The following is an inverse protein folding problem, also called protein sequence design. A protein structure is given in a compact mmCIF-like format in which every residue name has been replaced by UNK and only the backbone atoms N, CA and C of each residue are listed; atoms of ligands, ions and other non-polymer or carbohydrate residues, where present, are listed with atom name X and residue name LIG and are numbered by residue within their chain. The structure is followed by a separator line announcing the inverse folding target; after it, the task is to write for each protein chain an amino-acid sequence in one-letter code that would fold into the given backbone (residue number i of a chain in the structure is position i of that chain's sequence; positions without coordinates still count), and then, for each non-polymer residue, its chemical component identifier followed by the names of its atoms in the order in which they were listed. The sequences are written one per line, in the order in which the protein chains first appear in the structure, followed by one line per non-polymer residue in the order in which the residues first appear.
data_IF_454839696158
#
_entry.id   IF_454839696158
#
_cell.length_a   1.000
_cell.length_b   1.000
_cell.length_c   1.000
_cell.angle_alpha   90.00
_cell.angle_beta   90.00
_cell.angle_gamma   90.00
#
_symmetry.space_group_name_H-M   'P 1'
#
loop_
_entity.id
_entity.type
_entity.pdbx_description
1 polymer ?
#
# COMPACT_ATOMS: atom_id res chain seq x y z
N UNK A 1 -42.07 -13.94 12.70
CA UNK A 1 -43.11 -13.55 11.69
C UNK A 1 -42.79 -14.45 10.92
N UNK A 2 -44.49 -15.14 10.38
CA UNK A 2 -44.22 -16.03 9.30
C UNK A 2 -43.82 -15.67 7.94
N UNK A 3 -42.58 -16.17 7.38
CA UNK A 3 -42.59 -15.46 5.89
C UNK A 3 -43.87 -15.83 4.99
N UNK A 4 -44.13 -14.85 4.01
CA UNK A 4 -45.25 -15.37 3.11
C UNK A 4 -44.83 -14.82 1.75
N UNK A 5 -43.49 -14.46 1.14
CA UNK A 5 -43.15 -14.35 -0.32
C UNK A 5 -42.66 -15.67 -0.81
N UNK A 6 -41.69 -15.34 -1.91
CA UNK A 6 -40.88 -16.33 -3.06
C UNK A 6 -40.33 -17.05 -2.22
N UNK A 7 -39.57 -18.20 -2.34
CA UNK A 7 -38.22 -18.70 -1.76
C UNK A 7 -37.55 -18.53 -1.22
N UNK A 8 -36.84 -17.53 -2.04
CA UNK A 8 -35.83 -16.17 -1.32
C UNK A 8 -36.26 -15.89 0.53
N UNK A 9 -37.37 -15.73 0.27
CA UNK A 9 -37.51 -15.13 1.67
C UNK A 9 -37.86 -16.43 2.95
N UNK A 10 -38.03 -17.68 2.39
CA UNK A 10 -38.08 -18.75 3.40
C UNK A 10 -36.31 -19.50 3.64
N UNK A 11 -35.90 -19.11 2.66
CA UNK A 11 -34.07 -20.01 2.91
C UNK A 11 -33.73 -19.27 4.73
N UNK A 12 -33.48 -18.62 5.23
CA UNK A 12 -33.56 -17.70 6.79
C UNK A 12 -34.39 -18.97 7.64
N UNK A 13 -35.27 -19.59 7.23
CA UNK A 13 -36.55 -20.10 8.14
C UNK A 13 -36.12 -21.52 7.94
N UNK A 14 -35.39 -21.60 6.89
CA UNK A 14 -34.92 -23.08 6.22
C UNK A 14 -33.86 -23.72 6.81
N UNK A 15 -33.14 -22.44 6.66
CA UNK A 15 -31.43 -22.96 7.42
C UNK A 15 -31.58 -23.03 8.57
N UNK A 16 -32.59 -21.94 9.37
CA UNK A 16 -32.68 -21.96 10.69
C UNK A 16 -33.76 -23.67 11.42
N UNK A 17 -34.35 -23.79 10.88
CA UNK A 17 -35.40 -25.21 10.99
C UNK A 17 -34.24 -26.50 10.83
N UNK A 18 -33.30 -26.18 9.96
CA UNK A 18 -32.30 -27.56 10.22
C UNK A 18 -31.40 -27.22 10.69
N UNK A 19 -30.85 -26.27 11.67
CA UNK A 19 -29.92 -26.20 12.19
C UNK A 19 -30.60 -26.34 13.75
N UNK A 20 -32.02 -26.41 13.89
CA UNK A 20 -32.62 -27.50 15.53
C UNK A 20 -33.61 -25.91 15.84
N UNK A 21 -33.05 -24.65 15.50
CA UNK A 21 -33.35 -23.14 15.75
C UNK A 21 -35.06 -22.65 14.96
N UNK A 22 -35.43 -21.95 15.87
CA UNK A 22 -37.05 -21.64 15.08
C UNK A 22 -38.20 -22.07 14.98
N UNK A 23 -39.20 -21.55 14.24
CA UNK A 23 -40.37 -21.89 14.35
C UNK A 23 -40.90 -22.98 13.31
N UNK A 24 -40.68 -24.53 13.61
CA UNK A 24 -41.34 -25.33 12.89
C UNK A 24 -42.18 -25.64 12.21
N UNK A 25 -43.92 -25.23 12.55
CA UNK A 25 -45.11 -25.69 12.62
C UNK A 25 -45.13 -24.80 11.41
N UNK A 26 -44.98 -23.57 10.85
CA UNK A 26 -45.00 -23.01 9.60
C UNK A 26 -43.99 -23.51 8.60
N UNK A 27 -42.94 -23.93 9.16
CA UNK A 27 -42.03 -24.47 8.24
C UNK A 27 -42.35 -25.56 7.42
N UNK A 28 -42.95 -26.55 8.18
CA UNK A 28 -43.52 -28.19 7.64
C UNK A 28 -44.73 -28.24 6.93
N UNK A 29 -45.46 -26.76 7.20
CA UNK A 29 -47.02 -26.66 6.29
C UNK A 29 -46.19 -26.12 4.98
N UNK A 30 -45.24 -25.25 5.16
CA UNK A 30 -44.78 -24.65 3.43
C UNK A 30 -43.97 -25.97 2.43
N UNK A 31 -43.25 -26.88 3.49
CA UNK A 31 -42.40 -27.83 2.53
C UNK A 31 -43.60 -28.85 2.04
N UNK A 32 -44.46 -28.93 2.53
CA UNK A 32 -46.24 -29.42 2.11
C UNK A 32 -46.69 -29.23 0.71
N UNK A 33 -46.47 -28.00 0.56
CA UNK A 33 -46.98 -26.99 -0.68
C UNK A 33 -45.95 -26.79 -1.83
N UNK A 34 -44.34 -26.38 -1.15
CA UNK A 34 -43.60 -26.29 -1.91
C UNK A 34 -42.25 -27.11 -2.64
N UNK A 35 -42.55 -27.49 -3.68
CA UNK A 35 -41.36 -28.77 -4.50
C UNK A 35 -39.70 -28.07 -4.56
N UNK A 36 -39.80 -26.77 -4.27
CA UNK A 36 -38.12 -26.29 -5.00
C UNK A 36 -37.68 -26.40 -2.96
N UNK A 37 -38.36 -26.02 -2.32
CA UNK A 37 -37.91 -25.71 -1.14
C UNK A 37 -37.91 -26.87 -0.32
N UNK A 38 -38.45 -28.15 -0.93
CA UNK A 38 -38.30 -29.99 -0.41
C UNK A 38 -36.95 -29.96 -0.82
N UNK A 39 -36.11 -29.51 -2.25
CA UNK A 39 -35.35 -30.16 -2.66
C UNK A 39 -34.29 -29.72 -2.32
N UNK A 40 -34.12 -28.11 -2.02
CA UNK A 40 -33.30 -27.37 -1.48
C UNK A 40 -32.95 -28.09 0.17
N UNK A 41 -34.11 -28.27 1.01
CA UNK A 41 -33.59 -28.87 2.31
C UNK A 41 -33.11 -30.29 2.14
N UNK A 42 -33.33 -31.06 1.14
CA UNK A 42 -32.77 -32.36 0.71
C UNK A 42 -31.01 -32.23 0.49
N UNK A 43 -31.34 -31.94 -0.70
CA UNK A 43 -29.17 -31.02 -1.17
C UNK A 43 -28.87 -30.93 0.25
N UNK A 44 -29.17 -29.65 1.38
CA UNK A 44 -28.38 -29.69 2.43
C UNK A 44 -28.14 -30.40 3.17
N UNK A 45 -29.52 -31.63 3.49
CA UNK A 45 -29.02 -33.01 4.43
C UNK A 45 -28.02 -33.57 3.98
N UNK A 46 -27.89 -33.67 2.62
CA UNK A 46 -26.73 -34.48 1.68
C UNK A 46 -25.75 -34.21 1.91
N UNK A 47 -25.70 -32.86 1.98
CA UNK A 47 -24.11 -32.28 1.73
C UNK A 47 -23.91 -32.37 3.51
N UNK A 48 -24.56 -31.90 4.41
CA UNK A 48 -24.20 -32.25 5.97
C UNK A 48 -23.70 -33.74 6.22
N UNK A 49 -24.60 -34.43 5.68
CA UNK A 49 -24.41 -35.68 5.92
C UNK A 49 -22.76 -36.28 5.72
N UNK A 50 -22.37 -35.39 4.08
CA UNK A 50 -21.72 -35.99 3.19
C UNK A 50 -20.07 -35.78 4.20
N UNK A 51 -20.21 -34.37 4.53
CA UNK A 51 -19.34 -33.36 5.25
C UNK A 51 -19.17 -34.19 6.84
N UNK A 52 -19.82 -35.15 7.41
CA UNK A 52 -19.88 -35.35 8.68
C UNK A 52 -19.17 -36.43 8.68
N UNK A 53 -19.71 -37.40 7.57
CA UNK A 53 -18.99 -38.41 6.96
C UNK A 53 -17.49 -38.48 7.05
N UNK A 54 -17.13 -37.58 5.95
CA UNK A 54 -15.84 -37.17 5.75
C UNK A 54 -15.00 -36.62 7.08
N UNK A 55 -15.46 -35.86 7.84
CA UNK A 55 -14.94 -34.93 9.10
C UNK A 55 -14.90 -36.30 10.47
N UNK A 56 -15.73 -37.44 10.24
CA UNK A 56 -15.70 -38.30 11.59
C UNK A 56 -14.94 -39.00 11.53
N UNK A 57 -14.13 -38.74 12.29
CA UNK A 57 -12.40 -39.15 12.68
C UNK A 57 -12.91 -40.08 13.40
N UNK A 58 -13.94 -41.29 12.88
CA UNK A 58 -14.45 -42.36 13.45
C UNK A 58 -12.85 -43.81 13.36
N UNK A 59 -12.14 -43.00 12.25
CA UNK A 59 -11.12 -44.30 11.65
C UNK A 59 -9.70 -44.27 12.60
N UNK A 60 -9.63 -42.97 13.70
CA UNK A 60 -7.82 -43.30 14.67
C UNK A 60 -8.46 -43.33 15.70
N UNK A 61 -9.20 -44.24 16.79
CA UNK A 61 -8.71 -44.70 17.85
C UNK A 61 -7.37 -44.41 18.20
N UNK A 62 -6.77 -45.17 17.67
CA UNK A 62 -4.62 -45.70 17.79
C UNK A 62 -3.95 -44.31 17.67
N UNK A 63 -4.27 -43.54 16.95
CA UNK A 63 -3.30 -42.14 16.62
C UNK A 63 -2.40 -41.48 17.94
N UNK A 64 -3.86 -41.48 19.07
CA UNK A 64 -2.99 -40.96 20.23
C UNK A 64 -2.27 -41.74 20.96
N UNK A 65 -2.84 -43.41 21.23
CA UNK A 65 -2.06 -44.01 21.38
C UNK A 65 -0.24 -44.25 20.69
N UNK A 66 -0.43 -43.77 19.65
CA UNK A 66 0.45 -44.63 18.54
C UNK A 66 1.16 -43.45 18.63
N UNK A 67 1.19 -42.07 19.31
CA UNK A 67 1.75 -40.53 19.28
C UNK A 67 2.78 -41.23 21.08
N UNK A 68 2.07 -40.93 21.48
CA UNK A 68 2.22 -41.49 22.84
C UNK A 68 3.37 -42.15 23.18
N UNK A 69 3.10 -43.65 22.21
CA UNK A 69 3.95 -44.60 22.21
C UNK A 69 5.43 -44.05 21.84
N UNK A 70 5.68 -43.28 20.50
CA UNK A 70 6.70 -42.45 19.84
C UNK A 70 7.17 -41.55 20.67
N UNK A 71 6.80 -40.88 21.59
CA UNK A 71 6.92 -39.75 22.43
C UNK A 71 8.03 -40.75 23.56
N UNK A 72 7.08 -41.51 23.86
CA UNK A 72 7.79 -42.65 25.43
C UNK A 72 9.34 -42.70 24.58
N UNK A 73 8.71 -43.37 23.27
CA UNK A 73 10.42 -44.26 22.60
C UNK A 73 11.15 -42.99 23.15
N UNK A 74 11.45 -41.98 22.02
CA UNK A 74 12.17 -40.78 21.88
C UNK A 74 12.58 -40.03 23.23
N UNK A 75 11.65 -40.41 24.24
CA UNK A 75 12.02 -39.78 25.64
C UNK A 75 13.08 -40.97 26.58
N UNK A 76 13.08 -42.13 25.90
CA UNK A 76 13.67 -43.26 26.72
C UNK A 76 14.94 -43.42 25.87
N UNK A 77 15.42 -42.74 24.73
CA UNK A 77 16.86 -42.77 24.31
C UNK A 77 17.37 -42.02 25.17
N UNK A 78 18.66 -42.49 25.31
CA UNK A 78 19.58 -41.87 26.39
C UNK A 78 20.15 -40.49 25.60
N UNK A 79 20.10 -39.61 26.36
CA UNK A 79 20.30 -38.43 26.67
C UNK A 79 21.55 -38.28 25.80
N UNK A 80 21.57 -37.25 24.60
CA UNK A 80 22.65 -36.73 23.88
C UNK A 80 23.73 -36.49 24.81
N UNK A 81 25.14 -36.94 24.52
CA UNK A 81 25.92 -36.36 24.97
C UNK A 81 26.19 -34.77 24.95
N UNK A 82 26.30 -34.07 26.10
CA UNK A 82 25.84 -32.52 26.05
C UNK A 82 27.37 -31.90 25.32
N UNK A 83 27.36 -31.01 24.67
CA UNK A 83 27.95 -29.89 24.55
C UNK A 83 29.32 -29.87 24.38
N UNK A 84 29.82 -30.30 25.91
CA UNK A 84 30.61 -30.07 26.14
C UNK A 84 32.03 -31.46 25.36
N UNK A 85 31.33 -32.46 25.25
CA UNK A 85 31.73 -33.63 24.55
C UNK A 85 32.41 -33.41 23.00
N UNK A 86 31.83 -32.27 22.65
CA UNK A 86 32.01 -31.99 21.49
C UNK A 86 32.94 -30.51 20.52
N UNK A 87 33.77 -30.03 21.79
CA UNK A 87 34.51 -29.90 21.85
C UNK A 87 35.86 -29.58 22.20
N UNK A 88 36.92 -29.50 21.00
CA UNK A 88 38.28 -29.95 20.92
C UNK A 88 38.73 -28.99 22.03
N UNK A 89 39.66 -29.14 23.12
CA UNK A 89 40.50 -28.46 24.23
C UNK A 89 41.84 -28.12 23.95
N UNK A 90 41.64 -26.91 22.33
CA UNK A 90 42.37 -26.58 22.27
C UNK A 90 42.59 -25.36 21.30
N UNK A 91 41.89 -24.49 22.01
CA UNK A 91 41.39 -23.07 21.27
C UNK A 91 43.39 -22.43 21.14
N UNK A 92 43.49 -22.40 19.91
CA UNK A 92 44.23 -21.65 19.57
C UNK A 92 44.15 -19.98 19.20
N UNK A 93 44.36 -19.60 20.29
CA UNK A 93 44.39 -17.74 19.11
C UNK A 93 44.69 -17.72 18.02
N UNK A 94 45.41 -18.39 17.41
CA UNK A 94 45.97 -18.06 16.00
C UNK A 94 44.37 -18.30 15.17
N UNK A 95 43.85 -19.06 15.56
CA UNK A 95 42.69 -19.65 14.75
C UNK A 95 41.40 -18.40 14.53
N UNK A 96 41.35 -17.96 15.83
CA UNK A 96 40.40 -17.00 16.33
C UNK A 96 40.45 -15.76 15.52
N UNK A 97 42.32 -15.22 15.39
CA UNK A 97 42.63 -13.88 15.09
C UNK A 97 42.77 -13.78 13.40
N UNK A 98 42.37 -15.24 13.06
CA UNK A 98 42.09 -15.63 11.35
C UNK A 98 40.67 -15.72 10.64
N UNK A 99 39.98 -16.12 11.94
CA UNK A 99 38.82 -16.01 11.60
C UNK A 99 38.30 -14.49 11.42
N UNK A 100 38.75 -13.66 12.32
CA UNK A 100 38.31 -12.22 12.84
C UNK A 100 38.64 -11.73 11.57
N UNK A 101 40.12 -11.78 10.90
CA UNK A 101 40.51 -11.06 10.29
C UNK A 101 39.51 -11.50 8.77
N UNK A 102 39.21 -12.94 8.33
CA UNK A 102 38.40 -13.14 7.32
C UNK A 102 37.21 -12.26 7.16
N UNK A 103 36.55 -11.87 8.71
CA UNK A 103 35.15 -11.54 8.41
C UNK A 103 35.49 -9.85 8.77
N UNK A 104 36.80 -9.30 9.71
CA UNK A 104 36.96 -7.89 9.03
C UNK A 104 37.11 -8.03 7.59
N UNK A 105 37.58 -8.46 6.74
CA UNK A 105 37.98 -8.45 5.07
C UNK A 105 36.56 -8.22 4.52
N UNK A 106 35.69 -9.43 4.76
CA UNK A 106 34.03 -9.59 4.25
C UNK A 106 33.25 -8.01 4.49
N UNK A 107 33.01 -8.21 5.72
CA UNK A 107 32.75 -6.79 6.23
C UNK A 107 33.41 -5.37 5.26
N UNK A 108 34.82 -5.26 5.28
CA UNK A 108 34.86 -4.08 4.50
C UNK A 108 34.39 -4.00 2.66
N UNK A 109 34.16 -4.90 2.39
CA UNK A 109 33.64 -5.66 1.23
C UNK A 109 32.20 -4.89 1.28
N UNK A 110 31.58 -5.56 1.62
CA UNK A 110 30.24 -6.15 1.94
C UNK A 110 29.34 -4.70 2.46
N UNK A 111 30.07 -3.86 3.58
CA UNK A 111 29.96 -2.83 4.31
C UNK A 111 29.49 -1.33 3.28
N UNK A 112 30.24 -0.99 2.60
CA UNK A 112 29.72 0.02 1.66
C UNK A 112 28.82 -0.03 0.40
N UNK A 113 28.51 -2.01 0.18
CA UNK A 113 27.18 -1.62 -0.79
C UNK A 113 26.01 -1.70 -0.18
N UNK A 114 25.88 -1.81 1.13
CA UNK A 114 24.59 -1.91 2.47
C UNK A 114 24.67 -0.08 2.30
N UNK A 115 25.28 0.54 2.69
CA UNK A 115 25.28 2.04 1.94
C UNK A 115 24.52 2.95 1.13
N UNK A 116 25.28 2.43 -0.13
CA UNK A 116 24.31 2.89 -1.42
C UNK A 116 23.07 1.88 -1.78
N UNK A 117 23.28 1.23 -1.12
CA UNK A 117 21.48 0.09 -1.39
C UNK A 117 20.22 1.05 -1.00
N UNK A 118 20.47 1.62 0.44
CA UNK A 118 19.72 2.55 1.20
C UNK A 118 19.55 3.61 0.58
N UNK A 119 20.26 4.21 -0.01
CA UNK A 119 20.20 5.77 -0.64
C UNK A 119 19.57 5.46 -1.92
N UNK A 120 19.54 4.46 -3.02
CA UNK A 120 19.26 4.06 -4.40
C UNK A 120 17.64 3.76 -3.95
N UNK A 121 17.38 3.13 -2.65
CA UNK A 121 16.21 2.15 -2.17
C UNK A 121 15.42 3.50 -2.15
N UNK A 122 15.80 4.55 -1.48
CA UNK A 122 14.71 5.87 -0.88
C UNK A 122 14.45 6.79 -2.13
N UNK A 123 15.43 7.02 -2.98
CA UNK A 123 15.59 7.34 -4.46
C UNK A 123 14.19 7.18 -5.14
N UNK A 124 13.86 5.32 -5.74
CA UNK A 124 12.88 4.31 -6.11
C UNK A 124 11.58 4.40 -4.96
N UNK A 125 11.99 4.65 -3.88
CA UNK A 125 10.81 4.95 -3.05
C UNK A 125 10.43 6.17 -3.20
N UNK A 126 11.13 7.45 -3.38
CA UNK A 126 10.46 8.60 -3.99
C UNK A 126 9.66 8.75 -4.95
N UNK A 127 10.73 8.29 -6.10
CA UNK A 127 9.79 8.20 -7.51
C UNK A 127 8.24 7.39 -7.26
N UNK A 128 8.35 6.32 -6.39
CA UNK A 128 7.39 5.57 -6.25
C UNK A 128 5.90 6.52 -5.65
N UNK A 129 6.36 7.21 -4.34
CA UNK A 129 5.47 8.21 -4.11
C UNK A 129 5.44 9.21 -4.23
N UNK A 130 6.18 9.80 -5.20
CA UNK A 130 5.46 10.92 -6.57
C UNK A 130 4.64 10.35 -7.27
N UNK A 131 4.65 8.89 -8.00
CA UNK A 131 3.89 8.36 -9.16
C UNK A 131 2.62 7.94 -8.23
N UNK A 132 2.32 8.12 -7.52
CA UNK A 132 1.22 7.52 -6.35
C UNK A 132 0.70 8.91 -5.91
N UNK A 133 1.09 10.04 -5.86
CA UNK A 133 0.24 11.19 -5.35
C UNK A 133 0.11 11.84 -6.99
N UNK A 134 0.61 11.68 -7.78
CA UNK A 134 0.31 12.26 -8.91
C UNK A 134 -0.87 11.45 -9.48
N UNK A 135 -1.21 10.65 -9.06
CA UNK A 135 -2.33 9.60 -9.79
C UNK A 135 -3.66 9.95 -8.91
N UNK A 136 -3.47 10.19 -7.40
CA UNK A 136 -4.50 10.38 -6.63
C UNK A 136 -4.70 12.33 -7.13
N UNK A 137 -3.91 12.82 -7.37
CA UNK A 137 -4.31 14.13 -7.89
C UNK A 137 -5.05 13.95 -9.00
N UNK A 138 -5.07 12.90 -10.08
CA UNK A 138 -5.82 12.72 -11.41
C UNK A 138 -7.21 12.32 -10.70
N UNK A 139 -7.13 11.67 -9.87
CA UNK A 139 -8.00 10.81 -9.55
C UNK A 139 -9.35 11.82 -8.29
N UNK A 140 -8.80 12.91 -7.87
CA UNK A 140 -9.39 13.73 -7.18
C UNK A 140 -10.09 14.59 -8.19
N UNK A 141 -9.27 15.30 -9.02
CA UNK A 141 -9.80 16.34 -9.54
C UNK A 141 -10.71 15.42 -10.95
N UNK A 142 -10.82 14.24 -11.52
CA UNK A 142 -11.84 13.39 -11.54
C UNK A 142 -13.33 13.59 -11.06
N UNK A 143 -13.38 13.79 -9.51
CA UNK A 143 -14.31 13.50 -8.45
C UNK A 143 -14.72 14.80 -8.00
N UNK A 144 -13.95 15.89 -8.36
CA UNK A 144 -13.87 17.40 -8.34
C UNK A 144 -13.88 18.44 -9.55
N UNK A 145 -14.86 17.67 -10.83
CA UNK A 145 -15.49 18.69 -11.80
C UNK A 145 -13.94 18.97 -12.39
N UNK A 146 -13.07 17.93 -12.50
CA UNK A 146 -11.67 18.43 -13.13
C UNK A 146 -11.03 19.66 -12.45
N UNK A 147 -11.51 20.16 -11.37
CA UNK A 147 -10.25 20.94 -10.54
C UNK A 147 -9.04 20.60 -10.03
N UNK A 148 -8.16 20.59 -9.86
CA UNK A 148 -7.07 20.73 -8.92
C UNK A 148 -7.24 20.95 -7.46
N UNK A 149 -6.66 20.22 -6.84
CA UNK A 149 -6.60 20.62 -5.16
C UNK A 149 -6.28 21.89 -4.53
N UNK A 150 -6.97 22.82 -4.03
CA UNK A 150 -6.18 24.06 -3.69
C UNK A 150 -4.97 23.25 -2.94
N UNK A 151 -3.70 24.34 -3.35
CA UNK A 151 -2.22 24.21 -2.92
C UNK A 151 -1.50 24.85 -1.70
N UNK A 152 -2.85 25.27 -1.10
CA UNK A 152 -2.69 25.19 0.42
C UNK A 152 -2.78 24.17 1.75
N UNK A 153 -3.51 22.94 1.23
CA UNK A 153 -4.00 22.30 1.43
C UNK A 153 -4.20 20.67 0.56
N UNK A 154 -3.43 20.23 -0.36
CA UNK A 154 -3.30 19.74 -1.47
C UNK A 154 -3.30 18.57 -0.89
N UNK A 155 -2.12 18.31 -0.08
CA UNK A 155 -1.38 16.63 0.54
C UNK A 155 -3.37 16.26 1.42
N UNK A 156 -3.70 17.54 2.29
CA UNK A 156 -5.42 17.11 2.97
C UNK A 156 -6.15 16.31 2.03
N UNK A 157 -6.37 17.12 1.28
CA UNK A 157 -7.18 16.92 -0.11
C UNK A 157 -7.08 16.01 -0.44
N UNK A 158 -6.09 15.20 -0.91
CA UNK A 158 -5.70 13.77 -1.51
C UNK A 158 -5.25 12.69 -0.82
N UNK A 159 -5.66 13.24 0.57
CA UNK A 159 -5.78 11.74 1.68
C UNK A 159 -6.49 10.80 1.77
N UNK A 160 -8.14 11.32 1.07
CA UNK A 160 -8.80 10.14 0.89
C UNK A 160 -8.65 8.79 -0.50
N UNK A 161 -7.48 9.46 -1.22
CA UNK A 161 -6.98 9.21 -2.68
C UNK A 161 -6.15 7.81 -2.36
N UNK A 162 -5.58 7.58 -1.18
CA UNK A 162 -4.03 7.61 -0.64
C UNK A 162 -3.84 6.22 0.27
N UNK A 163 -3.55 5.13 0.40
CA UNK A 163 -3.24 4.21 1.56
C UNK A 163 -2.71 4.64 3.04
N UNK A 164 -1.65 5.62 2.29
CA UNK A 164 -0.31 6.12 3.74
C UNK A 164 -0.31 7.27 3.64
N UNK A 165 0.00 8.38 4.66
CA UNK A 165 0.50 9.75 4.34
C UNK A 165 1.68 9.84 4.33
N UNK A 166 2.45 8.95 4.61
CA UNK A 166 3.94 8.69 4.05
C UNK A 166 4.27 9.43 2.57
N UNK A 167 3.52 8.66 1.62
CA UNK A 167 3.51 8.94 0.49
C UNK A 167 3.84 10.24 0.08
N UNK A 168 3.01 11.02 1.00
CA UNK A 168 3.26 12.74 0.50
C UNK A 168 4.59 13.18 1.00
N UNK A 169 5.85 12.15 1.55
CA UNK A 169 7.11 12.56 1.75
C UNK A 169 7.78 12.56 1.19
N UNK A 170 8.92 13.01 0.91
CA UNK A 170 9.97 11.89 0.34
C UNK A 170 10.99 11.44 1.79
N UNK A 171 11.40 10.06 1.53
CA UNK A 171 12.01 9.12 2.26
C UNK A 171 13.54 9.52 2.71
N UNK A 172 14.24 10.46 2.39
CA UNK A 172 15.40 11.27 2.49
C UNK A 172 15.49 10.93 3.84
N UNK A 173 16.65 11.31 4.71
CA UNK A 173 16.72 11.74 5.68
C UNK A 173 16.52 12.93 6.24
N UNK A 174 15.90 13.83 5.16
CA UNK A 174 15.99 15.66 5.07
C UNK A 174 14.78 16.20 4.74
N UNK A 175 13.93 15.05 4.13
CA UNK A 175 12.89 14.82 3.20
C UNK A 175 11.40 15.66 3.96
N UNK A 176 11.08 16.48 2.95
CA UNK A 176 9.91 17.21 3.42
C UNK A 176 8.43 16.86 2.56
N UNK A 177 7.48 17.43 3.03
CA UNK A 177 6.17 17.38 2.14
C UNK A 177 6.56 17.74 0.57
N UNK A 178 5.96 16.91 -0.28
CA UNK A 178 6.38 17.10 -1.95
C UNK A 178 6.13 18.61 -2.16
N UNK A 179 6.35 19.61 -2.83
CA UNK A 179 5.94 20.24 -3.42
C UNK A 179 4.60 20.51 -5.13
N UNK A 180 3.51 21.17 -4.76
CA UNK A 180 2.17 21.32 -5.02
C UNK A 180 2.69 22.63 -6.12
N UNK A 181 2.92 23.05 -7.52
CA UNK A 181 2.94 24.36 -8.14
C UNK A 181 1.57 25.30 -7.72
N UNK A 182 1.81 26.29 -6.92
CA UNK A 182 0.94 27.57 -6.69
C UNK A 182 0.17 27.87 -8.06
N UNK A 183 0.87 27.41 -9.35
CA UNK A 183 -0.02 27.44 -10.05
C UNK A 183 -1.47 26.56 -10.94
N UNK A 184 -1.10 25.52 -10.22
CA UNK A 184 -1.94 24.33 -10.20
C UNK A 184 -3.54 24.84 -9.35
N UNK A 185 -2.72 25.21 -8.14
CA UNK A 185 -3.86 25.52 -7.26
C UNK A 185 -5.61 25.63 -7.64
N UNK A 186 -6.28 24.90 -7.91
CA UNK A 186 -7.85 25.19 -8.05
C UNK A 186 -7.63 25.18 -9.54
N UNK A 187 -6.86 24.93 -10.60
CA UNK A 187 -7.04 25.04 -11.97
C UNK A 187 -7.95 24.05 -12.61
N UNK A 188 -8.38 24.23 -13.56
CA UNK A 188 -9.01 23.16 -14.47
C UNK A 188 -8.00 22.18 -15.10
N UNK A 189 -8.56 21.22 -15.26
CA UNK A 189 -7.47 20.01 -15.95
C UNK A 189 -7.85 20.70 -17.37
N UNK A 190 -8.90 21.00 -18.02
CA UNK A 190 -8.96 21.56 -19.15
C UNK A 190 -8.32 23.00 -19.72
N UNK A 191 -7.91 23.42 -18.89
CA UNK A 191 -7.37 24.10 -18.71
C UNK A 191 -5.75 24.25 -19.65
N UNK A 192 -5.38 23.16 -19.53
CA UNK A 192 -3.93 22.63 -19.75
C UNK A 192 -3.77 21.69 -20.84
N UNK A 193 -3.03 22.98 -21.81
CA UNK A 193 -2.44 22.18 -23.24
C UNK A 193 -1.59 21.35 -23.38
N UNK A 194 -0.63 20.83 -22.33
CA UNK A 194 0.22 20.34 -22.28
C UNK A 194 0.54 19.44 -21.24
N UNK A 195 -0.36 18.40 -20.63
CA UNK A 195 -0.05 17.57 -19.45
C UNK A 195 1.31 16.96 -19.40
N UNK A 196 1.79 16.50 -20.38
CA UNK A 196 3.15 15.93 -20.33
C UNK A 196 4.30 16.21 -20.17
N UNK A 197 4.16 18.17 -20.05
CA UNK A 197 4.88 19.06 -19.36
C UNK A 197 4.89 19.97 -18.48
N UNK A 198 3.25 19.42 -18.33
CA UNK A 198 2.34 20.20 -16.82
C UNK A 198 3.49 19.81 -15.68
N UNK A 199 4.53 19.94 -14.88
CA UNK A 199 4.50 19.77 -13.73
C UNK A 199 3.69 19.70 -12.42
N UNK A 200 3.55 18.54 -11.85
CA UNK A 200 2.23 18.61 -10.77
C UNK A 200 2.57 18.18 -9.36
N UNK A 201 3.87 17.60 -9.43
CA UNK A 201 4.76 17.20 -7.95
C UNK A 201 5.94 17.61 -8.14
N UNK A 202 6.82 17.65 -7.20
CA UNK A 202 8.57 17.68 -6.81
C UNK A 202 8.76 18.02 -5.65
N UNK A 203 10.35 17.23 -5.36
CA UNK A 203 10.82 17.61 -4.54
C UNK A 203 11.33 18.73 -3.70
N UNK A 204 10.10 19.16 -2.79
CA UNK A 204 10.43 20.49 -2.24
C UNK A 204 11.94 20.70 -1.28
N UNK A 205 11.90 22.13 -1.65
CA UNK A 205 13.40 22.50 -0.59
C UNK A 205 12.59 22.81 0.66
N UNK A 206 13.93 24.07 1.40
CA UNK A 206 13.05 24.42 2.57
C UNK A 206 12.33 25.71 2.20
N UNK A 207 12.26 26.40 1.21
CA UNK A 207 10.97 27.37 1.13
C UNK A 207 9.69 26.78 -0.19
N UNK A 208 8.79 26.87 0.64
CA UNK A 208 7.59 26.80 -0.76
C UNK A 208 8.23 27.08 -2.21
N UNK A 209 8.20 26.14 -2.78
CA UNK A 209 8.27 26.66 -4.51
C UNK A 209 9.44 25.95 -4.85
N UNK A 210 10.83 26.77 -3.43
CA UNK A 210 12.13 25.75 -3.97
C UNK A 210 12.39 24.23 -4.46
N UNK A 211 13.39 24.19 -5.44
CA UNK A 211 13.19 22.29 -5.81
C UNK A 211 14.82 21.74 -4.74
N UNK A 212 14.46 20.86 -4.78
CA UNK A 212 15.52 19.96 -3.85
C UNK A 212 15.98 18.38 -4.08
N UNK A 213 17.12 18.29 -4.54
CA UNK A 213 17.58 17.07 -5.31
C UNK A 213 17.81 16.35 -4.15
N UNK A 214 17.63 15.92 -3.61
CA UNK A 214 17.75 15.14 -2.22
C UNK A 214 18.19 13.41 -2.08
N UNK A 215 18.31 13.28 -3.25
CA UNK A 215 18.63 11.53 -3.66
C UNK A 215 20.06 11.71 -4.70
N UNK A 216 21.17 12.08 -4.03
CA UNK A 216 22.82 12.06 -4.77
C UNK A 216 22.87 13.20 -6.39
N UNK A 217 22.34 14.39 -5.68
CA UNK A 217 22.15 15.25 -6.77
C UNK A 217 21.03 15.38 -7.36
N UNK A 218 20.08 14.90 -7.52
CA UNK A 218 18.83 14.69 -8.10
C UNK A 218 17.52 14.39 -7.28
N UNK A 219 16.07 15.22 -7.45
CA UNK A 219 15.07 15.10 -7.00
C UNK A 219 14.12 15.00 -8.18
N UNK A 220 12.95 13.97 -6.95
CA UNK A 220 11.71 13.50 -7.77
C UNK A 220 10.74 14.63 -8.67
N UNK A 221 10.70 15.09 -9.81
CA UNK A 221 9.34 15.04 -10.15
C UNK A 221 8.16 14.50 -11.16
N UNK A 222 7.38 15.13 -10.88
CA UNK A 222 6.06 14.05 -11.57
C UNK A 222 5.27 15.01 -12.42
N UNK A 223 4.72 14.78 -13.62
CA UNK A 223 4.22 15.34 -14.17
C UNK A 223 2.58 15.32 -14.48
N UNK A 224 1.80 15.73 -15.14
CA UNK A 224 0.19 15.75 -15.06
C UNK A 224 -0.03 14.43 -15.78
N UNK A 225 0.33 14.32 -16.65
CA UNK A 225 0.48 12.91 -17.45
C UNK A 225 1.01 11.40 -16.59
N UNK A 226 1.15 11.56 -15.48
CA UNK A 226 1.74 10.72 -14.20
C UNK A 226 2.72 10.51 -14.73
N UNK A 227 3.77 10.84 -15.36
CA UNK A 227 5.12 10.64 -15.70
C UNK A 227 5.89 10.91 -14.79
N UNK A 228 6.92 10.58 -14.31
CA UNK A 228 7.89 11.02 -13.09
C UNK A 228 9.33 10.15 -13.15
N UNK A 229 9.80 11.13 -13.29
CA UNK A 229 11.90 11.44 -13.37
C UNK A 229 11.95 12.25 -12.11
N UNK A 230 13.80 11.42 -12.31
CA UNK A 230 14.40 12.16 -11.72
C UNK A 230 15.77 13.15 -11.94
N UNK A 231 15.66 14.51 -11.49
CA UNK A 231 16.25 15.65 -12.26
C UNK A 231 17.20 16.42 -11.37
N UNK A 232 18.24 16.75 -11.28
CA UNK A 232 19.24 17.68 -11.15
C UNK A 232 18.50 19.04 -10.67
N UNK A 233 17.70 19.72 -11.49
CA UNK A 233 16.87 20.81 -11.34
C UNK A 233 15.74 20.94 -12.05
N UNK A 234 14.53 21.67 -11.60
CA UNK A 234 13.25 21.64 -12.27
C UNK A 234 13.64 22.56 -13.64
N UNK A 235 12.91 21.90 -14.67
CA UNK A 235 13.37 22.13 -16.23
C UNK A 235 12.12 23.34 -16.10
N UNK A 236 12.93 24.06 -17.01
CA UNK A 236 12.70 25.63 -17.50
C UNK A 236 10.96 24.87 -18.39
N UNK A 237 9.72 25.14 -17.32
CA UNK A 237 8.62 24.09 -17.61
C UNK A 237 7.82 25.68 -18.12
N UNK A 238 7.62 25.66 -19.56
CA UNK A 238 5.91 26.09 -19.76
C UNK A 238 4.79 26.27 -19.25
N UNK A 239 4.20 26.54 -18.47
CA UNK A 239 3.15 26.24 -17.85
C UNK A 239 2.52 26.82 -17.20
N UNK A 240 2.15 28.31 -17.71
CA UNK A 240 0.18 28.33 -17.94
C UNK A 240 0.54 29.39 -19.16
N UNK A 241 -0.04 29.15 -20.28
CA UNK A 241 -0.45 30.34 -20.86
C UNK A 241 -1.56 31.47 -20.26
N UNK A 242 -1.02 32.35 -19.15
CA UNK A 242 -2.21 33.49 -18.70
C UNK A 242 -3.30 33.74 -19.26
N UNK A 243 -4.54 33.23 -19.07
CA UNK A 243 -5.78 34.13 -20.24
C UNK A 243 -4.83 35.74 -20.03
N UNK A 244 -5.41 36.50 -20.88
CA UNK A 244 -4.83 37.62 -20.70
C UNK A 244 -6.23 38.25 -20.22
N UNK A 245 -5.89 38.91 -19.34
CA UNK A 245 -6.65 39.81 -18.43
C UNK A 245 -6.25 40.15 -17.35
N UNK A 246 -7.69 41.90 -17.14
CA UNK A 246 -7.73 42.72 -18.02
C UNK A 246 -6.45 43.45 -18.26
N UNK A 247 -6.34 44.22 -18.91
CA UNK A 247 -4.72 45.55 -19.08
C UNK A 247 -4.80 46.27 -18.16
N UNK A 248 -3.83 45.93 -17.36
CA UNK A 248 -3.15 47.01 -16.19
C UNK A 248 -3.32 48.51 -17.02
N UNK A 249 -4.57 49.06 -16.68
CA UNK A 249 -4.94 50.63 -16.90
C UNK A 249 -3.60 51.38 -16.36
N UNK A 250 -3.19 52.25 -17.62
CA UNK A 250 -1.91 53.28 -17.28
C UNK A 250 -0.75 53.86 -15.94
N UNK A 251 0.30 53.88 -16.56
CA UNK A 251 1.28 54.47 -16.25
C UNK A 251 2.02 55.06 -17.46
N UNK A 252 1.74 55.95 -18.08
CA UNK A 252 2.29 56.63 -19.37
C UNK A 252 2.97 57.67 -18.02
N UNK A 253 4.19 57.38 -18.42
CA UNK A 253 5.58 58.06 -17.53
C UNK A 253 6.19 58.58 -18.68
N UNK A 254 6.03 59.25 -19.57
CA UNK A 254 6.90 59.76 -20.47
C UNK A 254 7.66 60.72 -19.82
N UNK A 255 8.88 60.28 -20.12
CA UNK A 255 10.51 61.21 -20.06
C UNK A 255 10.42 62.36 -20.51
N UNK A 256 10.15 63.47 -19.34
CA UNK A 256 9.96 64.65 -20.41
C UNK A 256 11.74 65.22 -20.53
N UNK A 257 12.05 65.19 -21.32
CA UNK A 257 13.84 66.28 -21.34
C UNK A 257 14.26 67.36 -20.61
N UNK A 258 14.97 67.96 -20.89
CA UNK A 258 15.73 68.94 -19.59
C UNK A 258 15.38 70.29 -20.18
N UNK A 259 15.19 71.40 -19.81
CA UNK A 259 15.23 72.94 -20.51
C UNK A 259 16.07 73.73 -19.81
N UNK A 260 17.22 73.66 -20.62
CA UNK A 260 18.23 75.21 -20.57
C UNK A 260 18.59 75.43 -18.95
#
# INVERSE_FOLDING_TARGET
MTPKGPCEEWKVALSAYLDGEGPTACVVEHLRECESCRRWVADVEWDERLVRETLSVDGQPKFVDDVMAEVRRIAAAEPLPGPAAWLPRRFRWAEMAALAAVAALLIAIVAPLFMGVRANAAKTLCLNNARLVAYATRVYANDHWDHMPSGDRWDRSLRPYVHSELVFYCPAPNGMLYGFPAELSGESLQAMVYPSATLTLFDQGPRPGDFAPRHHGVGSVAFLDGHVTALPSLPDLPGISRPAGPASSAAHGRSAGPPE
#
